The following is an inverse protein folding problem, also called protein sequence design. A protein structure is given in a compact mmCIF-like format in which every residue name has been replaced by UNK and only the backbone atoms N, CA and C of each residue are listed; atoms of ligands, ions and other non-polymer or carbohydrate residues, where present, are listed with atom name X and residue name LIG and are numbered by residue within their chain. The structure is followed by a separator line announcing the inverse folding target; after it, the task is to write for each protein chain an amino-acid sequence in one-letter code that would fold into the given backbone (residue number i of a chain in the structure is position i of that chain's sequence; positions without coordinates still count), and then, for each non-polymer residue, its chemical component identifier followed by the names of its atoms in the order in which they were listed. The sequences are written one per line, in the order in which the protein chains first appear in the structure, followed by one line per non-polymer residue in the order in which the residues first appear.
data_IF_042662038776
#
_entry.id   IF_042662038776
#
_cell.length_a   1.000
_cell.length_b   1.000
_cell.length_c   1.000
_cell.angle_alpha   90.00
_cell.angle_beta   90.00
_cell.angle_gamma   90.00
#
_symmetry.space_group_name_H-M   'P 1'
#
loop_
_entity.id
_entity.type
_entity.pdbx_description
1 polymer ?
#
# COMPACT_ATOMS: atom_id res chain seq x y z
N UNK A 1 26.90 -2.36 -1.01
CA UNK A 1 27.97 -3.50 -1.27
C UNK A 1 27.09 -4.62 -2.18
N UNK A 2 27.92 -5.40 -3.22
CA UNK A 2 27.45 -6.35 -3.84
C UNK A 2 27.40 -7.40 -3.34
N UNK A 3 26.04 -8.16 -3.53
CA UNK A 3 26.04 -9.53 -3.17
C UNK A 3 26.56 -10.50 -4.26
N UNK A 4 27.73 -11.39 -3.37
CA UNK A 4 28.49 -12.26 -4.82
C UNK A 4 27.22 -13.43 -4.60
N UNK A 5 26.86 -13.92 -5.56
CA UNK A 5 25.98 -14.51 -5.99
C UNK A 5 26.45 -16.24 -6.61
N UNK A 6 27.72 -15.54 -7.28
CA UNK A 6 28.60 -16.67 -8.27
C UNK A 6 28.99 -18.17 -7.46
N UNK A 7 28.92 -17.82 -6.72
CA UNK A 7 29.68 -18.71 -5.44
C UNK A 7 28.57 -19.72 -5.24
N UNK A 8 27.19 -19.77 -5.34
CA UNK A 8 25.76 -20.11 -4.99
C UNK A 8 25.51 -21.09 -6.34
N UNK A 9 25.11 -22.55 -5.64
CA UNK A 9 24.35 -23.34 -6.40
C UNK A 9 23.27 -22.83 -6.84
N UNK A 10 22.73 -23.78 -7.40
CA UNK A 10 21.16 -23.21 -7.90
C UNK A 10 20.27 -23.32 -6.76
N UNK A 11 19.92 -24.47 -5.71
CA UNK A 11 19.41 -24.83 -4.34
C UNK A 11 19.72 -23.64 -3.69
N UNK A 12 21.25 -22.98 -3.38
CA UNK A 12 21.05 -22.06 -2.58
C UNK A 12 20.60 -20.50 -3.17
N UNK A 13 20.46 -20.32 -5.00
CA UNK A 13 19.95 -19.06 -5.32
C UNK A 13 18.26 -19.03 -5.31
N UNK A 14 17.64 -20.40 -5.12
CA UNK A 14 16.45 -20.33 -5.19
C UNK A 14 16.14 -20.14 -4.07
N UNK A 15 16.41 -20.80 -2.66
CA UNK A 15 16.85 -20.01 -1.12
C UNK A 15 17.14 -18.80 -1.03
N UNK A 16 17.79 -18.40 -1.70
CA UNK A 16 18.12 -16.55 -1.92
C UNK A 16 16.98 -16.06 -2.54
N UNK A 17 16.32 -16.10 -3.37
CA UNK A 17 15.24 -15.63 -4.10
C UNK A 17 14.28 -15.59 -3.49
N UNK A 18 13.74 -16.95 -2.80
CA UNK A 18 12.17 -16.92 -1.98
C UNK A 18 12.27 -15.95 -0.82
N UNK A 19 13.73 -16.13 -0.11
CA UNK A 19 13.57 -15.28 1.02
C UNK A 19 14.35 -13.82 0.52
N UNK A 20 14.80 -13.10 -0.36
CA UNK A 20 14.49 -11.94 -0.66
C UNK A 20 12.89 -11.24 -0.97
N UNK A 21 12.25 -11.97 -1.78
CA UNK A 21 11.03 -11.86 -2.39
C UNK A 21 9.87 -12.12 -1.12
N UNK A 22 10.40 -12.77 -0.20
CA UNK A 22 9.22 -12.61 1.31
C UNK A 22 9.46 -10.92 2.09
N UNK A 23 10.81 -10.96 1.86
CA UNK A 23 11.75 -9.99 2.97
C UNK A 23 11.12 -8.32 1.67
N UNK A 24 11.20 -8.19 0.84
CA UNK A 24 10.54 -7.00 -0.17
C UNK A 24 9.33 -7.29 0.06
N UNK A 25 8.18 -8.60 0.64
CA UNK A 25 6.87 -8.95 0.62
C UNK A 25 6.75 -7.71 1.71
N UNK A 26 7.47 -7.95 3.48
CA UNK A 26 6.87 -7.56 4.53
C UNK A 26 7.38 -6.16 3.76
N UNK A 27 8.63 -5.75 3.62
CA UNK A 27 8.94 -4.11 3.50
C UNK A 27 7.93 -3.78 2.71
N UNK A 28 7.13 -3.70 1.48
CA UNK A 28 5.98 -3.56 1.07
C UNK A 28 4.72 -3.44 1.94
N UNK A 29 4.34 -4.60 2.96
CA UNK A 29 3.65 -4.15 4.24
C UNK A 29 3.98 -3.01 4.83
N UNK A 30 4.89 -2.89 5.18
CA UNK A 30 5.20 -2.06 6.71
C UNK A 30 5.38 -0.14 5.79
N UNK A 31 5.76 -0.70 4.45
CA UNK A 31 5.25 1.22 3.82
C UNK A 31 3.91 1.32 3.71
N UNK A 32 2.89 0.07 3.10
CA UNK A 32 1.67 0.37 3.36
C UNK A 32 1.55 1.01 4.54
N UNK A 33 1.54 0.28 5.41
CA UNK A 33 0.84 0.78 6.68
C UNK A 33 1.85 1.99 7.44
N UNK A 34 2.78 2.68 7.07
CA UNK A 34 3.13 3.62 7.51
C UNK A 34 2.83 4.40 6.98
N UNK A 35 2.46 4.84 4.87
CA UNK A 35 1.40 5.28 4.71
C UNK A 35 -0.08 5.51 5.19
N UNK A 36 -0.65 4.53 5.82
CA UNK A 36 -2.34 4.83 6.42
C UNK A 36 -1.74 5.68 8.25
N UNK A 37 -0.37 5.47 8.20
CA UNK A 37 -0.11 6.47 9.97
C UNK A 37 -0.13 7.99 9.30
N UNK A 38 0.14 8.33 7.91
CA UNK A 38 -0.45 10.06 7.71
C UNK A 38 -2.00 10.13 7.62
N UNK A 39 -2.34 8.95 7.31
CA UNK A 39 -4.13 9.78 7.62
C UNK A 39 -4.51 9.33 8.80
N UNK A 40 -5.82 9.94 9.09
CA UNK A 40 -6.14 9.49 9.92
C UNK A 40 -7.78 9.29 9.79
N UNK A 41 -8.69 8.66 10.49
CA UNK A 41 -9.92 8.63 10.36
C UNK A 41 -10.77 9.86 10.80
N UNK A 42 -11.55 10.45 9.92
CA UNK A 42 -12.29 11.53 10.13
C UNK A 42 -11.76 12.36 9.01
N UNK A 43 -10.58 12.49 8.52
CA UNK A 43 -9.69 12.93 7.68
C UNK A 43 -10.73 13.44 6.07
N UNK A 44 -10.58 14.13 5.79
CA UNK A 44 -11.15 14.93 4.32
C UNK A 44 -9.50 14.12 3.80
N UNK A 45 -10.18 13.48 2.24
CA UNK A 45 -8.68 13.01 1.25
C UNK A 45 -9.46 13.04 -0.02
N UNK A 46 -8.61 13.08 -0.74
CA UNK A 46 -9.10 12.42 -2.60
C UNK A 46 -8.46 11.54 -3.30
N UNK A 47 -9.09 10.89 -4.24
CA UNK A 47 -8.22 9.90 -4.98
C UNK A 47 -8.24 10.12 -6.26
N UNK A 48 -8.04 9.35 -7.59
CA UNK A 48 -8.05 9.72 -9.04
C UNK A 48 -8.55 8.13 -9.38
N UNK A 49 -9.45 7.81 -9.04
CA UNK A 49 -9.69 6.51 -9.96
C UNK A 49 -9.82 6.72 -11.50
N UNK A 50 -9.36 5.31 -12.04
CA UNK A 50 -8.96 5.38 -13.41
C UNK A 50 -10.72 5.76 -14.66
N UNK A 51 -10.41 6.80 -14.95
CA UNK A 51 -11.88 6.76 -15.83
C UNK A 51 -13.16 7.83 -15.40
N UNK A 52 -12.96 8.15 -13.92
CA UNK A 52 -14.14 8.72 -12.93
C UNK A 52 -13.83 9.79 -12.30
N UNK A 53 -12.67 10.62 -12.81
CA UNK A 53 -11.83 11.69 -11.82
C UNK A 53 -11.83 11.99 -10.55
N UNK A 54 -11.75 12.84 -10.51
CA UNK A 54 -11.37 13.22 -8.67
C UNK A 54 -12.44 12.97 -8.22
N UNK A 55 -11.82 11.72 -7.05
CA UNK A 55 -12.93 11.39 -5.77
C UNK A 55 -12.72 11.99 -4.85
N UNK A 56 -13.88 12.54 -3.79
CA UNK A 56 -13.65 13.32 -2.62
C UNK A 56 -13.83 12.97 -1.76
N UNK A 57 -13.60 12.51 -0.34
CA UNK A 57 -14.51 11.48 0.87
C UNK A 57 -13.92 12.03 2.19
N UNK A 58 -14.33 11.49 3.19
CA UNK A 58 -14.00 11.15 4.62
C UNK A 58 -13.16 9.65 4.93
N UNK A 59 -12.27 9.39 5.49
CA UNK A 59 -11.86 7.95 5.78
C UNK A 59 -12.71 7.81 6.98
N UNK A 60 -13.17 6.81 6.49
CA UNK A 60 -14.11 6.12 7.88
C UNK A 60 -13.93 4.83 8.11
N UNK A 61 -13.08 4.28 7.89
CA UNK A 61 -12.29 2.55 8.56
C UNK A 61 -10.70 2.71 8.21
N UNK A 62 -9.91 1.94 8.64
CA UNK A 62 -9.12 0.93 8.18
C UNK A 62 -8.96 -0.51 8.34
N UNK A 63 -8.26 -1.09 7.04
CA UNK A 63 -8.28 -2.23 6.88
C UNK A 63 -6.97 -2.75 7.01
N UNK A 64 -6.90 -4.29 6.55
CA UNK A 64 -5.48 -4.50 6.84
C UNK A 64 -4.44 -4.21 5.91
N UNK A 65 -5.06 -3.66 4.98
CA UNK A 65 -4.30 -3.47 3.87
C UNK A 65 -4.85 -1.86 2.57
N UNK A 66 -6.20 -1.26 3.04
CA UNK A 66 -6.92 -0.33 2.52
C UNK A 66 -7.34 -0.06 3.42
N UNK A 67 -7.71 1.33 3.07
CA UNK A 67 -8.65 2.56 4.01
C UNK A 67 -10.08 2.63 3.01
N UNK A 68 -10.96 2.69 3.98
CA UNK A 68 -12.03 3.05 3.63
C UNK A 68 -12.67 4.55 3.71
N UNK A 69 -12.97 4.97 2.78
CA UNK A 69 -13.27 6.51 2.18
C UNK A 69 -15.24 6.51 1.93
N UNK A 70 -15.39 7.49 2.80
CA UNK A 70 -17.37 7.61 2.08
C UNK A 70 -17.24 8.98 1.44
N UNK A 71 -17.69 9.02 0.41
CA UNK A 71 -17.80 10.17 -0.21
C UNK A 71 -19.25 10.46 0.32
N UNK A 72 -19.67 12.16 0.18
CA UNK A 72 -21.21 12.96 0.27
C UNK A 72 -22.34 12.32 -0.38
N UNK A 73 -21.82 11.55 -1.18
CA UNK A 73 -23.47 10.85 -1.68
C UNK A 73 -23.73 9.64 -1.72
N UNK A 74 -22.93 9.03 -0.45
CA UNK A 74 -22.77 7.82 0.20
C UNK A 74 -22.34 7.09 -0.57
N UNK A 75 -21.51 7.01 -1.55
CA UNK A 75 -20.35 5.88 -1.62
C UNK A 75 -19.21 5.36 -0.51
N UNK A 76 -18.75 3.98 -0.45
CA UNK A 76 -18.24 3.60 0.15
C UNK A 76 -16.70 3.25 -1.29
N UNK A 77 -15.75 3.47 -0.72
CA UNK A 77 -14.24 2.89 -1.50
C UNK A 77 -13.32 2.21 -0.78
N UNK A 78 -12.84 1.48 -0.94
CA UNK A 78 -11.88 1.07 -0.73
C UNK A 78 -10.30 1.08 -1.37
N UNK A 79 -9.50 2.08 -0.61
CA UNK A 79 -8.53 2.75 -1.09
C UNK A 79 -7.00 2.03 -0.69
N UNK A 80 -6.31 1.71 -1.47
CA UNK A 80 -4.84 1.70 -0.98
C UNK A 80 -4.42 3.06 -0.79
N UNK A 81 -3.90 3.25 0.30
CA UNK A 81 -3.16 4.42 1.16
C UNK A 81 -2.39 5.53 0.02
N UNK A 82 -1.39 4.47 -0.88
CA UNK A 82 -0.73 4.95 -1.78
C UNK A 82 -1.44 5.69 -2.79
N UNK A 83 -2.43 5.78 -3.10
CA UNK A 83 -3.37 6.40 -3.80
C UNK A 83 -4.22 7.79 -3.25
N UNK A 84 -4.15 7.71 -1.78
CA UNK A 84 -4.61 9.15 -1.58
C UNK A 84 -3.77 9.93 -1.22
N UNK A 85 -4.75 11.42 -1.17
CA UNK A 85 -4.11 12.76 -0.95
C UNK A 85 -4.67 13.47 0.00
N UNK A 86 -4.02 14.44 0.37
CA UNK A 86 -4.70 15.16 1.19
C UNK A 86 -5.04 16.74 0.75
N UNK A 87 -6.40 17.21 1.40
CA UNK A 87 -6.63 17.80 -0.06
C UNK A 87 -5.94 19.43 0.73
#
# INVERSE_FOLDING_TARGET
MPVDIDCLSEEELVDLNNRVVERLRFIRQARAHHTMLQFRVGELVYFEPDGRGRVQGVIVRYNKKTVTVLTPDGQQWRVSPGYLRKI
#
